data_IF_182707372714
#
_entry.id   IF_182707372714
#
_cell.length_a   1.000
_cell.length_b   1.000
_cell.length_c   1.000
_cell.angle_alpha   90.00
_cell.angle_beta   90.00
_cell.angle_gamma   90.00
#
_symmetry.space_group_name_H-M   'P 1'
#
loop_
_entity.id
_entity.type
_entity.pdbx_description
1 polymer ?
#
# COMPACT_ATOMS: atom_id res chain seq x y z
N UNK A 1 46.57 -17.55 -7.33
CA UNK A 1 45.56 -17.55 -5.92
C UNK A 1 44.87 -16.32 -6.53
N UNK A 2 43.35 -17.48 -7.00
CA UNK A 2 42.12 -16.12 -6.86
C UNK A 2 41.60 -16.39 -5.43
N UNK A 3 41.54 -15.71 -4.73
CA UNK A 3 40.62 -15.22 -3.60
C UNK A 3 39.80 -14.13 -4.14
N UNK A 4 38.85 -14.74 -3.69
CA UNK A 4 37.30 -13.68 -3.55
C UNK A 4 37.35 -13.26 -4.79
N UNK A 5 36.45 -14.39 -5.74
CA UNK A 5 35.47 -13.90 -6.69
C UNK A 5 33.79 -13.79 -5.67
N UNK A 6 33.58 -13.21 -5.00
CA UNK A 6 32.44 -12.71 -3.78
C UNK A 6 31.71 -11.54 -4.72
N UNK A 7 30.61 -12.76 -5.22
CA UNK A 7 29.29 -12.17 -6.32
C UNK A 7 28.81 -11.09 -6.12
N UNK A 8 29.11 -9.75 -6.94
CA UNK A 8 28.48 -8.76 -6.91
C UNK A 8 27.26 -7.93 -6.44
N UNK A 9 26.26 -9.57 -6.80
CA UNK A 9 25.07 -9.61 -6.73
C UNK A 9 24.35 -9.53 -4.85
N UNK A 10 25.57 -9.40 -3.66
CA UNK A 10 25.05 -9.27 -2.48
C UNK A 10 25.11 -7.91 -2.10
N UNK A 11 25.95 -6.80 -2.77
CA UNK A 11 25.96 -5.61 -2.65
C UNK A 11 25.19 -4.85 -3.09
N UNK A 12 24.85 -5.05 -4.33
CA UNK A 12 23.99 -4.19 -5.11
C UNK A 12 22.83 -4.23 -4.57
N UNK A 13 22.25 -5.71 -3.88
CA UNK A 13 20.86 -5.83 -3.03
C UNK A 13 20.56 -4.93 -2.11
N UNK A 14 21.94 -4.94 -1.25
CA UNK A 14 22.08 -3.62 0.22
C UNK A 14 21.58 -2.58 -0.29
N UNK A 15 22.17 -1.98 -1.30
CA UNK A 15 22.03 -0.58 -1.75
C UNK A 15 20.90 -0.43 -2.52
N UNK A 16 20.05 -1.57 -3.41
CA UNK A 16 19.03 -1.21 -3.22
C UNK A 16 17.93 -1.54 -2.45
N UNK A 17 17.80 -2.06 -1.36
CA UNK A 17 17.09 -1.91 -0.15
C UNK A 17 17.24 -0.48 0.80
N UNK A 18 18.60 0.08 0.51
CA UNK A 18 18.65 1.07 1.59
C UNK A 18 18.47 2.58 0.31
N UNK A 19 18.67 2.44 -0.98
CA UNK A 19 18.08 3.55 -1.80
C UNK A 19 16.50 4.15 -1.61
N UNK A 20 16.53 5.19 -1.01
CA UNK A 20 15.33 6.03 -0.43
C UNK A 20 14.69 6.32 -1.90
N UNK A 21 14.13 5.63 -2.25
CA UNK A 21 13.35 6.23 -3.60
C UNK A 21 11.90 6.98 -3.06
N UNK A 22 11.85 8.23 -3.48
CA UNK A 22 10.98 9.16 -2.72
C UNK A 22 9.42 8.87 -3.04
N UNK A 23 9.10 8.32 -4.66
CA UNK A 23 8.05 7.67 -5.13
C UNK A 23 7.79 6.13 -4.97
N UNK A 24 8.65 5.36 -4.97
CA UNK A 24 7.98 4.08 -3.78
C UNK A 24 7.85 4.41 -2.38
N UNK A 25 8.23 4.98 -1.57
CA UNK A 25 8.17 5.14 -0.17
C UNK A 25 6.27 6.16 -0.39
N UNK A 26 6.34 7.14 -1.01
CA UNK A 26 5.03 7.52 -1.36
C UNK A 26 3.70 6.31 -1.97
N UNK A 27 4.06 5.84 -2.50
CA UNK A 27 3.41 4.66 -3.47
C UNK A 27 2.89 3.68 -2.14
N UNK A 28 3.98 3.04 -1.24
CA UNK A 28 3.84 2.94 -0.06
C UNK A 28 3.06 3.01 0.89
N UNK A 29 2.92 3.94 1.22
CA UNK A 29 2.13 5.44 2.28
C UNK A 29 0.83 5.67 1.99
N UNK A 30 0.65 5.80 0.17
CA UNK A 30 -0.63 5.37 -0.27
C UNK A 30 -1.94 3.96 0.08
N UNK A 31 -0.98 3.38 -0.24
CA UNK A 31 -1.43 1.85 -0.01
C UNK A 31 -1.98 1.58 1.19
N UNK A 32 -0.89 2.15 2.82
CA UNK A 32 -1.47 2.14 4.10
C UNK A 32 -2.42 2.97 4.03
N UNK A 33 -2.61 4.19 3.54
CA UNK A 33 -3.45 5.05 3.58
C UNK A 33 -4.91 4.65 3.08
N UNK A 34 -5.08 3.95 1.76
CA UNK A 34 -6.13 3.67 1.28
C UNK A 34 -6.53 2.16 2.12
N UNK A 35 -5.81 1.57 2.68
CA UNK A 35 -6.07 0.35 3.54
C UNK A 35 -6.80 0.71 4.96
N UNK A 36 -5.88 1.94 5.49
CA UNK A 36 -7.00 2.71 6.70
C UNK A 36 -7.74 3.41 6.67
N UNK A 37 -8.42 4.15 5.46
CA UNK A 37 -9.83 4.02 4.76
C UNK A 37 -11.02 3.08 4.59
N UNK A 38 -10.08 2.22 4.37
CA UNK A 38 -11.52 0.82 3.89
C UNK A 38 -11.40 0.26 5.24
N UNK A 39 -10.67 0.10 6.53
CA UNK A 39 -10.83 0.05 7.79
C UNK A 39 -12.05 0.74 8.62
N UNK A 40 -11.68 2.12 8.30
CA UNK A 40 -12.29 3.19 8.73
C UNK A 40 -14.01 2.92 8.54
N UNK A 41 -14.14 2.88 6.81
CA UNK A 41 -15.52 3.36 6.66
C UNK A 41 -15.67 1.88 6.68
N UNK A 42 -15.46 0.55 7.12
CA UNK A 42 -15.44 -0.66 7.82
C UNK A 42 -16.36 -0.24 9.16
N UNK A 43 -15.36 0.37 9.71
CA UNK A 43 -16.00 0.25 11.13
C UNK A 43 -17.28 1.28 11.31
N UNK A 44 -17.23 2.20 10.68
CA UNK A 44 -18.30 2.96 10.94
C UNK A 44 -19.19 2.58 10.26
N UNK A 45 -19.50 1.62 9.38
CA UNK A 45 -20.81 1.23 8.54
C UNK A 45 -21.19 0.32 9.99
N UNK A 46 -20.40 -0.77 10.67
CA UNK A 46 -20.88 -1.41 11.57
C UNK A 46 -21.58 -0.96 12.77
N UNK A 47 -21.56 0.85 13.18
CA UNK A 47 -22.13 1.18 14.25
C UNK A 47 -22.82 2.68 13.72
N UNK A 48 -22.98 2.50 12.73
CA UNK A 48 -23.91 3.53 11.93
C UNK A 48 -25.98 2.86 12.26
N UNK A 49 -26.26 3.41 12.61
CA UNK A 49 -28.29 3.06 12.75
C UNK A 49 -28.94 4.57 11.55
N UNK A 50 -28.02 5.35 11.21
CA UNK A 50 -28.64 6.57 9.95
C UNK A 50 -28.22 5.77 8.45
N UNK A 51 -29.53 5.63 7.78
CA UNK A 51 -29.36 4.83 6.44
C UNK A 51 -28.40 5.59 5.31
N UNK A 52 -29.05 7.08 5.42
CA UNK A 52 -27.62 8.13 4.36
C UNK A 52 -26.29 7.82 4.82
N UNK A 53 -26.22 7.55 6.21
CA UNK A 53 -24.64 7.33 6.71
C UNK A 53 -24.14 5.69 6.18
N UNK A 54 -25.13 4.90 6.52
CA UNK A 54 -24.81 3.66 6.30
C UNK A 54 -24.36 3.85 4.71
N UNK A 55 -25.18 4.08 3.69
CA UNK A 55 -24.68 4.59 2.31
C UNK A 55 -23.50 5.53 2.16
N UNK A 56 -23.43 5.93 2.56
CA UNK A 56 -22.11 7.06 2.38
C UNK A 56 -20.81 6.44 3.21
N UNK A 57 -20.81 5.33 3.97
CA UNK A 57 -19.42 4.18 4.34
C UNK A 57 -19.46 3.19 3.11
N UNK A 58 -20.78 2.54 2.68
CA UNK A 58 -20.36 1.67 1.50
C UNK A 58 -19.95 2.00 0.59
N UNK A 59 -20.49 3.89 0.01
CA UNK A 59 -19.47 3.99 -1.38
C UNK A 59 -18.35 4.58 -0.61
N UNK A 60 -17.80 4.89 0.55
CA UNK A 60 -15.84 5.55 0.90
C UNK A 60 -15.54 4.24 0.67
N UNK A 61 -15.87 2.81 1.43
CA UNK A 61 -15.18 1.92 1.40
C UNK A 61 -14.65 1.32 0.24
N UNK A 62 -15.75 1.50 -1.05
CA UNK A 62 -15.48 0.62 -1.76
C UNK A 62 -14.85 1.77 -2.83
N UNK A 63 -14.93 3.43 -2.67
CA UNK A 63 -13.51 4.14 -3.45
C UNK A 63 -12.33 3.77 -2.89
N UNK A 64 -11.99 3.29 -1.76
CA UNK A 64 -10.68 3.11 -0.92
C UNK A 64 -10.50 1.80 -1.28
N UNK A 65 -11.21 0.92 -1.22
CA UNK A 65 -10.86 -0.49 -2.32
C UNK A 65 -10.27 -0.30 -3.65
N UNK A 66 -11.07 0.40 -4.53
CA UNK A 66 -10.89 0.58 -5.74
C UNK A 66 -9.49 0.94 -6.00
N UNK A 67 -9.24 2.15 -5.30
CA UNK A 67 -7.87 3.34 -4.98
C UNK A 67 -6.99 2.08 -4.28
N UNK A 68 -7.16 1.38 -3.25
CA UNK A 68 -6.21 0.29 -3.04
C UNK A 68 -5.25 -0.66 -3.91
N UNK A 69 -6.76 -1.28 -4.87
CA UNK A 69 -6.25 -2.01 -5.71
C UNK A 69 -5.34 -1.62 -7.06
N UNK A 70 -5.66 -0.41 -7.16
CA UNK A 70 -4.92 0.55 -8.38
C UNK A 70 -3.72 0.76 -7.68
N UNK A 71 -3.37 1.16 -6.71
CA UNK A 71 -2.14 1.05 -6.05
C UNK A 71 -1.05 0.31 -6.04
N UNK A 72 -1.91 -0.72 -5.57
CA UNK A 72 -1.14 -2.44 -5.64
C UNK A 72 -0.83 -2.84 -7.09
N UNK A 73 -1.22 -2.63 -7.98
CA UNK A 73 -1.04 -2.92 -9.57
C UNK A 73 0.26 -2.06 -9.71
N UNK A 74 -0.09 -0.46 -9.14
CA UNK A 74 0.98 0.26 -9.49
C UNK A 74 2.39 -0.08 -9.12
N UNK A 75 2.57 -0.81 -7.97
CA UNK A 75 3.14 -1.32 -7.00
C UNK A 75 3.76 -2.63 -7.26
N UNK A 76 3.23 -2.80 -8.32
CA UNK A 76 3.89 -4.94 -8.92
C UNK A 76 3.57 -6.01 -8.07
N UNK A 77 2.40 -5.43 -6.56
CA UNK A 77 2.18 -6.49 -5.79
C UNK A 77 1.49 -7.42 -6.29
N UNK A 78 0.28 -7.32 -6.99
CA UNK A 78 -0.62 -8.01 -7.36
C UNK A 78 -0.91 -8.31 -9.15
#
# INVERSE_FOLDING_TARGET
MRLFERGNAAEEDVYKRLSYDPQANTLMDEIANARQEIEEAYLNFQYASDPDMIDSYIYRGNAAWLRYRFLLRQAKII
#
